data_IF_346527040442
#
_entry.id   IF_346527040442
#
_cell.length_a   1.000
_cell.length_b   1.000
_cell.length_c   1.000
_cell.angle_alpha   90.00
_cell.angle_beta   90.00
_cell.angle_gamma   90.00
#
_symmetry.space_group_name_H-M   'P 1'
#
loop_
_entity.id
_entity.type
_entity.pdbx_description
1 polymer ?
#
# COMPACT_ATOMS: atom_id res chain seq x y z
N UNK A 1 72.55 18.25 12.59
CA UNK A 1 71.65 17.00 12.71
C UNK A 1 70.40 17.86 12.48
N UNK A 2 69.15 17.81 11.18
CA UNK A 2 68.19 19.26 11.40
C UNK A 2 66.96 17.97 12.19
N UNK A 3 66.40 18.01 12.95
CA UNK A 3 65.40 16.64 13.86
C UNK A 3 64.11 17.80 13.22
N UNK A 4 63.88 19.34 13.25
CA UNK A 4 62.44 19.86 13.07
C UNK A 4 62.04 19.38 11.44
N UNK A 5 62.76 18.91 10.87
CA UNK A 5 61.85 18.63 9.46
C UNK A 5 61.02 17.41 9.16
N UNK A 6 61.41 16.24 9.97
CA UNK A 6 60.53 15.29 10.13
C UNK A 6 59.32 15.57 10.46
N UNK A 7 59.50 16.45 11.71
CA UNK A 7 57.72 16.37 12.93
C UNK A 7 57.15 17.21 11.92
N UNK A 8 57.67 18.02 11.13
CA UNK A 8 56.74 19.25 10.52
C UNK A 8 55.46 18.37 9.06
N UNK A 9 56.55 17.18 8.86
CA UNK A 9 56.26 16.04 7.75
C UNK A 9 55.23 15.17 8.05
N UNK A 10 55.37 15.00 9.96
CA UNK A 10 54.14 13.73 9.91
C UNK A 10 53.01 14.50 10.70
N UNK A 11 53.10 16.60 10.75
CA UNK A 11 52.33 17.08 11.22
C UNK A 11 50.87 17.11 10.21
N UNK A 12 51.61 17.48 8.62
CA UNK A 12 51.00 17.32 7.63
C UNK A 12 50.20 16.29 7.33
N UNK A 13 51.04 15.00 7.72
CA UNK A 13 49.75 14.06 7.65
C UNK A 13 48.85 13.80 8.60
N UNK A 14 48.75 13.88 9.58
CA UNK A 14 47.61 13.56 10.72
C UNK A 14 46.63 14.84 10.24
N UNK A 15 47.04 15.85 9.99
CA UNK A 15 46.10 17.38 9.23
C UNK A 15 45.25 16.70 8.40
N UNK A 16 45.72 16.30 7.35
CA UNK A 16 45.11 15.80 5.73
C UNK A 16 44.12 14.59 6.15
N UNK A 17 45.01 13.69 7.71
CA UNK A 17 44.02 12.57 7.88
C UNK A 17 42.37 12.88 8.77
N UNK A 18 42.76 13.79 9.49
CA UNK A 18 41.55 14.27 10.07
C UNK A 18 40.70 15.28 9.78
N UNK A 19 41.29 16.36 8.49
CA UNK A 19 40.75 16.70 7.14
C UNK A 19 39.64 15.76 6.74
N UNK A 20 40.30 14.66 6.19
CA UNK A 20 39.64 13.65 5.66
C UNK A 20 38.71 13.14 6.13
N UNK A 21 38.75 13.07 7.57
CA UNK A 21 37.68 12.15 8.13
C UNK A 21 36.22 13.23 8.28
N UNK A 22 36.93 14.32 8.42
CA UNK A 22 35.85 15.10 8.41
C UNK A 22 34.64 15.53 7.13
N UNK A 23 35.52 15.21 6.43
CA UNK A 23 34.87 15.36 4.81
C UNK A 23 34.28 13.96 4.62
N UNK A 24 34.28 12.72 4.63
CA UNK A 24 33.89 11.36 4.35
C UNK A 24 33.24 11.84 5.57
N UNK A 25 32.96 12.04 6.83
CA UNK A 25 31.39 12.11 8.12
C UNK A 25 30.50 13.37 7.69
N UNK A 26 30.71 13.65 6.78
CA UNK A 26 30.02 15.32 6.39
C UNK A 26 29.32 14.30 5.39
N UNK A 27 30.26 14.18 3.93
CA UNK A 27 29.18 13.04 2.80
C UNK A 27 28.64 12.09 3.44
N UNK A 28 28.61 11.17 4.31
CA UNK A 28 27.90 9.55 4.51
C UNK A 28 26.70 10.20 4.98
N UNK A 29 26.85 11.42 6.02
CA UNK A 29 25.67 12.47 6.58
C UNK A 29 24.42 12.49 5.42
N UNK A 30 25.17 12.96 4.68
CA UNK A 30 24.33 13.85 3.61
C UNK A 30 23.90 12.73 2.55
N UNK A 31 24.44 11.81 1.64
CA UNK A 31 24.04 10.08 1.56
C UNK A 31 22.96 9.89 2.11
N UNK A 32 22.97 9.39 3.49
CA UNK A 32 22.18 9.03 4.40
C UNK A 32 20.56 9.69 4.15
N UNK A 33 21.03 11.16 4.38
CA UNK A 33 19.51 11.60 4.33
C UNK A 33 19.02 11.70 2.63
N UNK A 34 19.59 11.98 1.66
CA UNK A 34 19.33 11.41 0.00
C UNK A 34 18.30 10.26 0.16
N UNK A 35 19.29 9.38 0.72
CA UNK A 35 18.91 7.97 0.48
C UNK A 35 17.16 8.05 0.90
N UNK A 36 17.17 8.36 2.19
CA UNK A 36 15.90 8.40 3.06
C UNK A 36 14.65 9.18 2.36
N UNK A 37 14.93 10.39 1.47
CA UNK A 37 14.29 11.09 0.82
C UNK A 37 13.76 10.62 -0.28
N UNK A 38 14.28 9.69 -1.19
CA UNK A 38 14.82 8.93 -2.41
C UNK A 38 13.38 8.09 -2.19
N UNK A 39 13.44 7.24 -1.23
CA UNK A 39 12.64 6.17 -1.12
C UNK A 39 11.32 6.67 -0.27
N UNK A 40 11.43 8.34 0.48
CA UNK A 40 9.96 8.84 0.20
C UNK A 40 9.18 8.77 -0.91
N UNK A 41 10.14 9.89 -1.57
CA UNK A 41 9.54 10.17 -3.11
C UNK A 41 9.11 9.43 -3.74
N UNK A 42 9.60 8.31 -3.88
CA UNK A 42 8.91 6.99 -4.81
C UNK A 42 7.64 6.46 -3.55
N UNK A 43 7.37 6.28 -2.38
CA UNK A 43 6.43 5.88 -1.69
C UNK A 43 5.04 6.90 -2.18
N UNK A 44 5.32 7.97 -2.23
CA UNK A 44 4.33 9.21 -2.74
C UNK A 44 4.03 9.25 -4.33
N UNK A 45 5.12 8.51 -4.73
CA UNK A 45 4.37 8.32 -6.44
C UNK A 45 3.64 7.06 -6.53
N UNK A 46 4.03 6.21 -6.05
CA UNK A 46 3.16 5.00 -5.69
C UNK A 46 1.98 5.16 -5.40
N UNK A 47 1.81 5.84 -4.27
CA UNK A 47 0.58 6.01 -3.99
C UNK A 47 -0.28 7.24 -4.67
N UNK A 48 0.41 7.95 -5.20
CA UNK A 48 -0.39 8.92 -6.36
C UNK A 48 -0.91 8.28 -7.46
N UNK A 49 -0.18 7.50 -8.31
CA UNK A 49 -0.35 6.46 -9.14
C UNK A 49 -1.74 5.78 -8.42
N UNK A 50 -1.50 4.39 -7.42
CA UNK A 50 -2.48 4.57 -6.97
C UNK A 50 -4.08 4.91 -6.81
N UNK A 51 -4.44 6.29 -5.94
CA UNK A 51 -5.24 6.77 -6.30
C UNK A 51 -5.71 7.33 -6.96
N UNK A 52 -5.12 7.65 -8.19
CA UNK A 52 -5.85 8.07 -9.64
C UNK A 52 -6.15 6.63 -10.44
N UNK A 53 -5.69 5.40 -10.23
CA UNK A 53 -5.99 4.53 -10.93
C UNK A 53 -7.36 3.96 -10.08
N UNK A 54 -7.74 4.62 -8.39
CA UNK A 54 -8.62 3.89 -7.92
C UNK A 54 -9.43 4.95 -8.06
N UNK A 55 -9.38 5.92 -8.71
CA UNK A 55 -9.92 7.54 -8.43
C UNK A 55 -11.17 6.92 -10.06
N UNK A 56 -9.98 6.48 -11.15
CA UNK A 56 -10.74 6.47 -12.21
C UNK A 56 -11.67 5.19 -12.61
N UNK A 57 -11.19 4.13 -11.96
CA UNK A 57 -11.69 2.76 -11.73
C UNK A 57 -12.70 3.07 -10.89
N UNK A 58 -13.12 3.44 -9.86
CA UNK A 58 -14.20 4.40 -9.40
C UNK A 58 -15.63 4.83 -10.25
N UNK A 59 -15.00 5.48 -11.46
CA UNK A 59 -15.88 6.24 -12.49
C UNK A 59 -16.96 5.27 -13.56
N UNK A 60 -16.07 4.06 -13.71
CA UNK A 60 -16.96 2.62 -14.25
C UNK A 60 -17.85 1.65 -13.35
N UNK A 61 -19.01 1.81 -13.97
CA UNK A 61 -19.82 0.89 -12.77
C UNK A 61 -19.34 -0.75 -13.19
N UNK A 62 -19.15 -1.45 -12.57
CA UNK A 62 -19.27 -3.16 -12.86
C UNK A 62 -17.93 -3.81 -13.33
N UNK A 63 -16.78 -2.74 -13.10
CA UNK A 63 -15.44 -2.74 -14.31
C UNK A 63 -14.72 -3.48 -12.55
N UNK A 64 -14.33 -4.90 -13.63
CA UNK A 64 -12.52 -5.44 -12.12
C UNK A 64 -11.86 -5.78 -12.69
N UNK A 65 -10.79 -4.28 -12.03
CA UNK A 65 -9.41 -4.45 -12.76
C UNK A 65 -8.46 -5.16 -11.88
N UNK A 66 -7.44 -5.44 -12.39
CA UNK A 66 -6.35 -6.16 -11.60
C UNK A 66 -4.80 -5.53 -12.03
N UNK A 67 -4.36 -4.77 -11.21
CA UNK A 67 -3.39 -4.31 -11.08
C UNK A 67 -2.34 -5.07 -10.93
N UNK A 68 -1.33 -5.17 -11.47
CA UNK A 68 -0.04 -5.87 -11.16
C UNK A 68 1.12 -4.80 -11.01
N UNK A 69 1.13 -4.89 -9.52
CA UNK A 69 2.45 -3.76 -8.98
C UNK A 69 3.57 -4.90 -8.02
N UNK A 70 4.66 -4.55 -8.35
CA UNK A 70 5.68 -4.73 -7.81
C UNK A 70 5.28 -4.71 -6.05
N UNK A 71 6.01 -5.62 -5.49
CA UNK A 71 5.76 -6.10 -4.08
C UNK A 71 5.42 -5.10 -3.13
N UNK A 72 4.12 -4.89 -2.65
CA UNK A 72 3.62 -3.73 -2.03
C UNK A 72 3.14 -4.40 -0.33
N UNK A 73 3.00 -3.22 0.21
CA UNK A 73 2.47 -3.40 1.61
C UNK A 73 1.30 -2.05 1.71
N UNK A 74 -0.24 -2.29 1.76
CA UNK A 74 -0.75 -0.54 1.42
C UNK A 74 -1.55 -0.88 2.95
N UNK A 75 -1.45 -0.20 3.61
CA UNK A 75 -2.16 0.35 5.01
C UNK A 75 -3.33 1.40 4.49
N UNK A 76 -4.56 0.64 4.73
CA UNK A 76 -5.86 1.49 4.51
C UNK A 76 -6.59 2.09 6.22
N UNK A 77 -6.53 3.02 6.35
CA UNK A 77 -7.25 3.81 7.33
C UNK A 77 -8.40 4.55 6.75
N UNK A 78 -9.18 5.03 7.73
CA UNK A 78 -10.54 5.45 6.74
C UNK A 78 -10.60 7.18 6.29
N UNK A 79 -9.43 7.51 6.36
CA UNK A 79 -8.83 9.10 5.93
C UNK A 79 -7.43 8.64 5.17
N UNK A 80 -6.73 7.50 5.61
CA UNK A 80 -5.45 7.42 4.46
C UNK A 80 -5.04 6.30 4.25
N UNK A 81 -4.23 6.54 3.05
CA UNK A 81 -3.93 5.33 2.65
C UNK A 81 -2.23 5.40 2.76
N UNK A 82 -1.56 4.03 3.54
CA UNK A 82 -0.24 4.13 4.07
C UNK A 82 0.60 2.90 2.65
N UNK A 83 1.62 3.69 2.52
CA UNK A 83 2.81 2.29 1.72
C UNK A 83 4.18 2.31 2.27
N UNK A 84 4.17 0.83 2.41
CA UNK A 84 5.70 0.46 2.51
C UNK A 84 6.11 1.22 4.19
N UNK A 85 5.07 1.84 5.19
CA UNK A 85 5.25 2.75 5.91
C UNK A 85 5.02 4.27 5.83
N UNK A 86 5.21 4.84 4.90
CA UNK A 86 4.81 6.59 4.21
C UNK A 86 3.14 5.99 4.42
N UNK A 87 2.71 7.13 5.03
CA UNK A 87 1.34 7.22 5.04
C UNK A 87 1.37 8.93 4.57
N UNK A 88 0.32 9.12 3.27
CA UNK A 88 0.29 10.28 2.91
C UNK A 88 -1.07 10.15 3.20
N UNK A 89 -1.36 11.38 3.52
CA UNK A 89 -2.99 11.77 3.90
C UNK A 89 -3.62 12.46 2.85
N UNK A 90 -4.61 12.12 2.84
CA UNK A 90 -5.98 12.45 1.30
C UNK A 90 -6.17 11.86 0.51
N UNK A 91 -6.54 10.64 0.47
CA UNK A 91 -6.92 9.96 -0.58
C UNK A 91 -8.64 10.76 -0.54
N UNK A 92 -8.89 11.02 -1.81
CA UNK A 92 -9.85 11.63 -2.72
C UNK A 92 -10.97 10.98 -2.57
N UNK A 93 -11.13 10.07 -2.37
CA UNK A 93 -12.36 8.18 -2.68
C UNK A 93 -12.63 8.04 -1.48
N UNK A 94 -13.83 9.10 -1.33
CA UNK A 94 -14.98 8.84 -0.14
C UNK A 94 -15.54 7.59 0.28
N UNK A 95 -16.04 6.74 -0.73
CA UNK A 95 -16.58 5.63 -1.02
C UNK A 95 -15.77 4.23 -1.42
N UNK A 96 -14.52 4.16 -0.43
CA UNK A 96 -13.40 3.14 -0.63
C UNK A 96 -13.53 2.22 0.80
N UNK A 97 -13.76 0.78 0.23
CA UNK A 97 -13.49 -0.59 0.77
C UNK A 97 -12.71 -1.30 0.86
N UNK A 98 -11.77 -1.51 1.91
CA UNK A 98 -10.60 -2.07 1.66
C UNK A 98 -10.23 -2.86 2.96
N UNK A 99 -9.87 -4.06 2.93
CA UNK A 99 -9.53 -4.56 4.30
C UNK A 99 -8.09 -3.77 4.98
N UNK A 100 -7.75 -3.72 5.97
CA UNK A 100 -7.30 -2.43 6.47
C UNK A 100 -5.67 -2.76 6.39
N UNK A 101 -5.05 -4.30 5.68
CA UNK A 101 -3.97 -4.43 5.09
C UNK A 101 -3.89 -5.65 3.92
N UNK A 102 -3.00 -4.75 2.87
CA UNK A 102 -3.12 -5.12 1.67
C UNK A 102 -1.75 -5.53 1.15
N UNK A 103 -1.42 -6.84 1.06
CA UNK A 103 0.20 -6.85 0.64
C UNK A 103 -0.28 -7.94 -0.72
N UNK A 104 1.02 -8.06 -1.34
CA UNK A 104 1.08 -9.15 -2.33
C UNK A 104 1.73 -8.04 -3.90
N UNK A 105 1.58 -8.49 -5.06
CA UNK A 105 2.00 -8.19 -6.38
C UNK A 105 1.15 -7.96 -7.30
N UNK A 106 -0.85 -7.68 -6.63
CA UNK A 106 -1.31 -7.78 -7.45
C UNK A 106 -2.70 -7.02 -6.48
N UNK A 107 -3.08 -6.28 -7.16
CA UNK A 107 -4.33 -5.12 -6.42
C UNK A 107 -5.47 -5.77 -7.53
N UNK A 108 -6.88 -5.96 -6.38
CA UNK A 108 -7.86 -6.76 -7.53
C UNK A 108 -8.71 -5.27 -6.64
N UNK A 109 -9.42 -4.84 -8.23
CA UNK A 109 -10.19 -3.41 -7.33
C UNK A 109 -12.06 -3.39 -8.50
N UNK A 110 -13.02 -3.55 -7.91
CA UNK A 110 -13.92 -3.48 -8.61
C UNK A 110 -14.82 -2.25 -7.85
N UNK A 111 -15.59 -2.01 -9.25
CA UNK A 111 -16.84 -0.84 -8.40
C UNK A 111 -18.32 -1.80 -8.24
N UNK A 112 -19.41 -1.37 -7.62
CA UNK A 112 -20.45 -1.48 -7.55
C UNK A 112 -21.14 0.22 -7.12
N UNK A 113 -22.50 0.50 -8.20
CA UNK A 113 -23.23 1.41 -8.27
C UNK A 113 -24.03 1.27 -6.67
N UNK A 114 -25.05 2.47 -6.46
CA UNK A 114 -25.54 2.66 -5.13
C UNK A 114 -26.71 3.56 -5.53
N UNK A 115 -27.81 2.76 -5.36
CA UNK A 115 -29.12 3.31 -5.86
C UNK A 115 -29.96 3.64 -4.69
N UNK A 116 -30.59 4.67 -4.59
CA UNK A 116 -31.60 5.11 -3.50
C UNK A 116 -32.28 6.04 -3.56
N UNK A 117 -33.32 6.31 -4.81
CA UNK A 117 -33.83 5.43 -5.30
C UNK A 117 -33.20 5.79 -6.87
N UNK A 118 -32.33 6.41 -6.83
CA UNK A 118 -31.94 7.28 -8.03
C UNK A 118 -30.35 6.87 -7.82
N UNK A 119 -29.19 7.37 -9.24
CA UNK A 119 -28.00 6.53 -8.41
C UNK A 119 -26.99 7.93 -7.77
N UNK A 120 -26.98 7.50 -6.39
CA UNK A 120 -25.99 8.15 -5.93
C UNK A 120 -24.51 8.51 -6.10
N UNK A 121 -24.36 7.15 -6.31
CA UNK A 121 -22.48 6.85 -6.46
C UNK A 121 -21.99 5.66 -6.87
N UNK A 122 -20.66 5.10 -7.16
CA UNK A 122 -20.22 3.84 -7.05
C UNK A 122 -19.56 3.64 -5.64
N UNK A 123 -19.57 2.47 -4.92
CA UNK A 123 -18.64 1.94 -3.90
C UNK A 123 -17.19 1.56 -4.87
N UNK A 124 -16.18 1.81 -4.51
CA UNK A 124 -14.66 1.28 -4.76
C UNK A 124 -14.05 0.02 -3.63
N UNK A 125 -14.20 -0.91 -4.49
CA UNK A 125 -13.93 -2.24 -3.49
C UNK A 125 -12.51 -2.71 -4.02
N UNK A 126 -11.35 -2.87 -2.55
CA UNK A 126 -9.98 -3.14 -3.34
C UNK A 126 -9.90 -4.29 -1.93
N UNK A 127 -8.93 -5.30 -2.73
CA UNK A 127 -8.39 -6.43 -2.35
C UNK A 127 -6.89 -7.03 -3.10
N UNK A 128 -6.53 -7.69 -2.39
CA UNK A 128 -5.35 -8.59 -2.79
C UNK A 128 -5.97 -10.02 -3.17
N UNK A 129 -5.65 -10.96 -3.70
CA UNK A 129 -5.57 -12.85 -4.06
C UNK A 129 -5.24 -13.37 -3.10
N UNK A 130 -3.82 -12.66 -1.75
CA UNK A 130 -3.47 -13.15 -0.96
C UNK A 130 -4.67 -12.98 0.14
N UNK A 131 -5.66 -12.05 0.42
CA UNK A 131 -6.43 -11.56 1.06
C UNK A 131 -7.46 -13.16 0.97
N UNK A 132 -8.18 -13.82 2.08
CA UNK A 132 -9.14 -14.81 2.00
C UNK A 132 -10.22 -14.23 2.94
N UNK A 133 -11.38 -14.37 2.22
CA UNK A 133 -12.39 -13.72 2.68
C UNK A 133 -13.68 -15.66 2.80
N UNK A 134 -13.86 -15.29 4.15
CA UNK A 134 -14.88 -16.64 4.60
C UNK A 134 -16.14 -15.88 5.10
N UNK A 135 -16.71 -16.08 3.74
CA UNK A 135 -18.11 -15.47 4.16
C UNK A 135 -19.12 -16.80 4.84
N UNK A 136 -19.56 -16.00 5.92
CA UNK A 136 -20.36 -17.49 7.17
C UNK A 136 -21.87 -17.23 6.67
N UNK A 137 -22.31 -18.41 6.32
CA UNK A 137 -24.24 -18.17 6.11
C UNK A 137 -24.60 -19.47 6.95
N UNK A 138 -26.11 -19.14 7.29
CA UNK A 138 -26.99 -20.33 8.16
C UNK A 138 -27.51 -21.16 7.21
N UNK A 139 -27.66 -22.33 6.53
CA UNK A 139 -27.99 -23.51 6.04
C UNK A 139 -29.62 -23.31 6.43
N UNK A 140 -30.72 -23.56 5.30
CA UNK A 140 -31.88 -23.21 6.26
C UNK A 140 -32.70 -22.67 6.65
N UNK A 141 -31.75 -20.96 6.62
CA UNK A 141 -32.55 -19.46 6.98
C UNK A 141 -32.82 -18.64 5.03
N UNK A 142 -34.13 -19.24 4.98
CA UNK A 142 -34.26 -18.19 3.54
C UNK A 142 -33.52 -16.67 3.11
N UNK A 143 -33.42 -16.17 4.40
CA UNK A 143 -33.00 -14.61 3.98
C UNK A 143 -31.61 -14.84 3.95
N UNK A 144 -30.85 -15.82 4.94
CA UNK A 144 -29.30 -15.89 4.91
C UNK A 144 -28.84 -16.47 3.28
N UNK A 145 -29.56 -17.75 3.01
CA UNK A 145 -29.41 -17.93 1.31
C UNK A 145 -29.87 -16.68 0.39
N UNK A 146 -30.66 -16.02 0.35
CA UNK A 146 -30.85 -15.04 -0.66
C UNK A 146 -29.77 -14.16 -0.26
N UNK A 147 -29.25 -13.63 0.87
CA UNK A 147 -27.79 -12.76 1.02
C UNK A 147 -26.75 -13.44 -0.02
N UNK A 148 -26.42 -14.84 0.81
CA UNK A 148 -25.22 -15.46 0.28
C UNK A 148 -25.33 -15.13 -1.72
N UNK A 149 -26.63 -15.86 -2.06
CA UNK A 149 -27.09 -15.75 -3.67
C UNK A 149 -26.41 -14.09 -4.15
N UNK A 150 -26.84 -12.99 -3.82
CA UNK A 150 -26.87 -11.98 -3.96
C UNK A 150 -25.19 -11.66 -3.99
N UNK A 151 -24.53 -12.31 -2.70
CA UNK A 151 -23.00 -11.68 -2.46
C UNK A 151 -22.16 -12.67 -3.94
N UNK A 152 -22.75 -13.33 -3.95
CA UNK A 152 -22.13 -14.67 -5.01
C UNK A 152 -21.66 -14.18 -6.58
N UNK A 153 -23.12 -13.62 -6.86
CA UNK A 153 -23.39 -12.63 -8.07
C UNK A 153 -22.55 -11.59 -8.01
N UNK A 154 -22.38 -10.88 -6.96
CA UNK A 154 -21.58 -9.17 -6.53
C UNK A 154 -20.31 -9.47 -6.63
N UNK A 155 -19.54 -10.81 -6.49
CA UNK A 155 -17.71 -10.67 -6.30
C UNK A 155 -17.19 -11.17 -7.62
N UNK A 156 -16.58 -10.63 -7.78
CA UNK A 156 -15.52 -10.55 -8.96
C UNK A 156 -15.05 -12.19 -9.09
N UNK A 157 -14.50 -13.41 -10.00
CA UNK A 157 -14.28 -13.93 -10.02
C UNK A 157 -12.84 -14.38 -9.16
N UNK A 158 -11.81 -12.95 -9.29
CA UNK A 158 -10.36 -12.85 -8.98
C UNK A 158 -10.62 -12.74 -7.48
N UNK A 159 -11.51 -12.97 -6.84
CA UNK A 159 -11.35 -12.37 -5.44
C UNK A 159 -11.66 -14.26 -4.83
N UNK A 160 -10.32 -14.56 -3.36
CA UNK A 160 -10.33 -15.22 -2.42
C UNK A 160 -11.19 -15.29 -2.24
N UNK A 161 -12.34 -16.12 -2.20
CA UNK A 161 -13.52 -16.21 -0.99
C UNK A 161 -14.16 -17.49 -0.84
N UNK A 162 -14.24 -18.21 0.23
CA UNK A 162 -14.54 -19.40 1.02
C UNK A 162 -16.00 -19.09 1.21
N UNK A 163 -17.08 -20.14 1.02
CA UNK A 163 -18.59 -20.14 1.82
C UNK A 163 -18.36 -21.24 2.71
N UNK A 164 -18.66 -20.65 3.74
CA UNK A 164 -19.14 -21.63 5.33
C UNK A 164 -19.96 -21.75 5.93
N UNK A 165 -20.59 -22.94 6.44
CA UNK A 165 -22.06 -22.67 7.36
C UNK A 165 -21.42 -22.76 8.60
N UNK A 166 -20.57 -22.85 8.98
CA UNK A 166 -20.17 -22.37 10.48
C UNK A 166 -18.99 -21.66 10.21
N UNK A 167 -18.42 -20.67 11.91
CA UNK A 167 -17.27 -20.46 12.54
C UNK A 167 -16.66 -21.14 12.49
N UNK A 168 -16.88 -22.50 13.08
CA UNK A 168 -15.77 -23.93 13.02
C UNK A 168 -15.05 -24.20 12.33
N UNK A 169 -15.99 -24.16 10.88
CA UNK A 169 -15.11 -24.56 9.88
C UNK A 169 -13.93 -23.98 9.06
N UNK A 170 -14.18 -22.35 9.59
CA UNK A 170 -12.43 -21.35 9.54
C UNK A 170 -11.43 -22.14 9.70
N UNK A 171 -10.23 -22.24 8.37
CA UNK A 171 -9.02 -22.58 8.72
C UNK A 171 -7.99 -21.33 8.64
#
# INVERSE_FOLDING_TARGET
MNRNGAVEIQFNWIFVLVAGALIIAMVTGFALRWIKTSERSEAVEALSNIDTIITATGVVEGETKVVSLPDFSLRYDCNELGYSGVSVGGLRVANLFSPPELKGNSLVMWTRAWFVPFYVGNFVYITTPQVKYNVVYQPGNPSSERLLRMLEDSLPDKVNVDFVSSIGEVK
#
